data_IF_521114260245
#
_entry.id   IF_521114260245
#
_cell.length_a   1.000
_cell.length_b   1.000
_cell.length_c   1.000
_cell.angle_alpha   90.00
_cell.angle_beta   90.00
_cell.angle_gamma   90.00
#
_symmetry.space_group_name_H-M   'P 1'
#
loop_
_entity.id
_entity.type
_entity.pdbx_description
1 polymer ?
#
# COMPACT_ATOMS: atom_id res chain seq x y z
N UNK A 1 17.99 6.11 -0.51
CA UNK A 1 17.17 6.86 -1.09
C UNK A 1 15.65 6.26 -0.71
N UNK A 2 15.38 4.72 -0.96
CA UNK A 2 14.00 4.09 -0.99
C UNK A 2 13.76 4.04 0.78
N UNK A 3 14.56 4.24 1.95
CA UNK A 3 14.56 4.40 3.28
C UNK A 3 14.32 6.00 3.50
N UNK A 4 14.31 6.89 3.15
CA UNK A 4 14.04 8.26 3.11
C UNK A 4 12.63 8.68 3.28
N UNK A 5 11.54 7.92 3.38
CA UNK A 5 10.07 8.47 3.69
C UNK A 5 9.39 8.83 2.77
N UNK A 6 8.71 9.36 2.83
CA UNK A 6 7.74 10.18 1.76
C UNK A 6 7.84 11.62 1.71
N UNK A 7 7.84 12.43 0.29
CA UNK A 7 8.36 14.15 0.10
C UNK A 7 6.76 14.57 -0.23
N UNK A 8 6.31 15.75 0.23
CA UNK A 8 5.79 16.12 -0.56
C UNK A 8 6.12 17.62 -0.92
N UNK A 9 6.25 17.60 -2.83
CA UNK A 9 7.18 18.80 -3.57
C UNK A 9 6.03 19.62 -4.10
N UNK A 10 6.45 20.60 -3.74
CA UNK A 10 5.53 21.91 -4.94
C UNK A 10 6.01 21.76 -6.08
N UNK A 11 5.67 21.43 -7.18
CA UNK A 11 5.46 21.13 -8.68
C UNK A 11 5.22 22.17 -9.73
N UNK A 12 4.66 23.19 -9.10
CA UNK A 12 4.05 24.42 -10.03
C UNK A 12 5.15 24.80 -10.94
N UNK A 13 6.68 25.07 -10.43
CA UNK A 13 7.78 24.81 -11.83
C UNK A 13 8.11 23.39 -11.54
N UNK A 14 8.34 22.84 -12.66
CA UNK A 14 8.63 21.39 -12.93
C UNK A 14 10.48 21.79 -13.05
N UNK A 15 11.10 23.05 -13.57
CA UNK A 15 12.21 23.03 -13.70
C UNK A 15 12.82 23.29 -12.73
N UNK A 16 12.15 23.90 -11.58
CA UNK A 16 12.49 24.21 -10.07
C UNK A 16 11.75 23.67 -8.79
N UNK A 17 11.82 22.21 -8.45
CA UNK A 17 10.86 21.50 -7.65
C UNK A 17 11.07 21.72 -5.88
N UNK A 18 10.00 22.51 -5.52
CA UNK A 18 10.40 22.88 -3.99
C UNK A 18 10.07 22.10 -2.77
N UNK A 19 10.77 21.28 -2.00
CA UNK A 19 10.27 20.66 -0.67
C UNK A 19 9.27 21.63 0.00
N UNK A 20 8.31 20.71 0.05
CA UNK A 20 7.03 21.45 1.13
C UNK A 20 6.93 20.62 2.69
N UNK A 21 6.97 19.27 2.38
CA UNK A 21 6.91 18.26 3.34
C UNK A 21 7.91 17.18 2.69
N UNK A 22 8.59 16.69 4.42
CA UNK A 22 8.99 15.22 4.10
C UNK A 22 9.01 14.27 5.97
N UNK A 23 8.57 13.21 5.63
CA UNK A 23 8.08 12.45 6.81
C UNK A 23 9.05 11.51 6.44
N UNK A 24 9.83 10.89 7.37
CA UNK A 24 10.75 9.53 7.07
C UNK A 24 10.37 8.66 8.15
N UNK A 25 9.47 7.75 8.31
CA UNK A 25 9.25 6.10 8.96
C UNK A 25 10.15 5.64 8.95
N UNK A 26 11.28 5.20 8.17
CA UNK A 26 11.98 3.85 7.93
C UNK A 26 13.16 3.99 9.24
N UNK A 27 13.59 4.64 9.61
CA UNK A 27 14.34 4.72 10.85
C UNK A 27 13.65 3.91 11.95
N UNK A 28 12.33 3.82 12.32
CA UNK A 28 11.29 3.24 13.36
C UNK A 28 11.15 1.84 13.07
N UNK A 29 10.00 1.99 11.49
CA UNK A 29 9.66 0.80 10.89
C UNK A 29 11.08 0.78 9.84
N UNK A 30 11.20 -0.26 10.13
CA UNK A 30 12.50 -1.22 9.15
C UNK A 30 12.22 -1.28 7.82
N UNK A 31 10.98 -0.99 7.31
CA UNK A 31 10.63 -1.09 5.82
C UNK A 31 10.90 0.80 4.96
N UNK A 32 11.43 -0.27 4.03
CA UNK A 32 11.07 1.44 2.66
C UNK A 32 10.00 1.62 2.28
N UNK A 33 10.06 3.19 2.39
CA UNK A 33 8.16 3.90 1.68
C UNK A 33 8.45 3.59 0.01
N UNK A 34 7.71 2.71 -0.46
CA UNK A 34 7.67 2.29 -1.83
C UNK A 34 6.60 3.14 -2.52
N UNK A 35 5.30 3.25 -1.99
CA UNK A 35 4.05 4.03 -2.87
C UNK A 35 3.58 5.36 -1.95
N UNK A 36 3.60 6.71 -2.45
CA UNK A 36 2.25 7.54 -1.98
C UNK A 36 1.51 7.69 -2.65
N UNK A 37 0.26 7.30 -2.55
CA UNK A 37 -1.16 7.63 -2.95
C UNK A 37 -1.92 8.64 -2.58
N UNK A 38 -1.96 9.65 -3.30
CA UNK A 38 -2.72 10.86 -2.78
C UNK A 38 -4.37 10.38 -3.04
N UNK A 39 -5.41 10.69 -2.23
CA UNK A 39 -6.79 10.33 -3.07
C UNK A 39 -7.68 11.53 -3.81
N UNK A 40 -8.14 11.42 -4.29
CA UNK A 40 -8.29 11.96 -5.35
C UNK A 40 -9.34 13.40 -4.95
N UNK A 41 -10.26 12.70 -4.28
CA UNK A 41 -11.27 13.46 -3.23
C UNK A 41 -11.40 13.16 -2.07
N UNK A 42 -12.07 14.31 -1.25
CA UNK A 42 -11.82 14.24 0.35
C UNK A 42 -12.90 13.58 0.53
N UNK A 43 -11.82 12.76 1.76
CA UNK A 43 -12.71 11.54 2.75
C UNK A 43 -13.04 12.32 3.85
N UNK A 44 -14.54 12.58 4.49
CA UNK A 44 -14.46 13.08 5.78
C UNK A 44 -14.07 14.49 5.80
N UNK A 45 -14.32 15.31 4.73
CA UNK A 45 -14.06 16.40 4.63
C UNK A 45 -12.15 16.55 4.46
N UNK A 46 -11.07 15.49 4.82
CA UNK A 46 -9.88 15.50 4.69
C UNK A 46 -9.25 15.39 3.15
N UNK A 47 -8.33 15.93 3.02
CA UNK A 47 -6.89 15.37 1.99
C UNK A 47 -6.03 14.04 2.56
N UNK A 48 -6.53 13.30 2.03
CA UNK A 48 -6.17 11.33 2.43
C UNK A 48 -5.02 10.98 1.39
N UNK A 49 -4.06 10.73 2.09
CA UNK A 49 -2.90 9.72 1.41
C UNK A 49 -2.82 8.64 1.74
N UNK A 50 -2.45 7.48 1.43
CA UNK A 50 -2.47 6.29 1.40
C UNK A 50 -0.52 5.61 1.12
N UNK A 51 0.01 5.42 1.80
CA UNK A 51 1.65 4.95 1.96
C UNK A 51 1.70 3.99 1.93
N UNK A 52 1.89 2.94 1.03
CA UNK A 52 2.53 1.60 1.60
C UNK A 52 4.26 1.48 1.47
N UNK A 53 4.73 0.92 2.86
CA UNK A 53 5.86 0.38 3.23
C UNK A 53 6.13 -0.84 2.50
N UNK A 54 7.21 -1.06 1.80
CA UNK A 54 7.37 -2.07 1.13
C UNK A 54 8.02 -3.62 1.89
N UNK A 55 7.50 -4.57 2.13
CA UNK A 55 7.70 -5.53 2.89
C UNK A 55 9.30 -6.11 2.36
N UNK A 56 10.42 -5.53 2.28
CA UNK A 56 11.81 -5.60 1.56
C UNK A 56 13.00 -4.63 1.66
N UNK A 57 14.16 -5.24 1.45
CA UNK A 57 15.30 -4.47 2.04
C UNK A 57 15.26 -3.81 3.45
N UNK A 58 15.32 -4.73 4.52
CA UNK A 58 14.85 -4.29 5.80
C UNK A 58 16.14 -3.89 6.52
N UNK A 59 15.86 -2.67 7.19
CA UNK A 59 16.97 -2.04 7.89
C UNK A 59 17.71 -3.03 9.01
N UNK A 60 16.81 -3.92 9.84
CA UNK A 60 16.88 -4.81 10.48
C UNK A 60 15.63 -5.92 10.71
N UNK A 61 16.20 -6.89 10.91
CA UNK A 61 15.20 -8.27 10.91
C UNK A 61 14.05 -7.28 12.00
N UNK A 62 12.81 -7.44 11.45
CA UNK A 62 11.19 -6.88 11.79
C UNK A 62 10.56 -7.92 11.19
N UNK A 63 9.31 -7.34 12.16
CA UNK A 63 7.90 -7.90 11.66
C UNK A 63 7.73 -7.38 9.73
N UNK A 64 6.58 -8.00 9.19
CA UNK A 64 6.07 -7.10 7.92
C UNK A 64 5.72 -6.03 7.73
N UNK A 65 5.92 -5.40 6.89
CA UNK A 65 5.50 -3.89 6.42
C UNK A 65 3.90 -3.66 6.56
N UNK A 66 3.46 -2.80 6.53
CA UNK A 66 1.79 -2.73 6.42
C UNK A 66 1.70 -1.01 5.75
N UNK A 67 0.50 -1.02 5.59
CA UNK A 67 0.16 0.83 4.82
C UNK A 67 -0.22 1.43 5.91
N UNK A 68 0.17 2.77 5.73
CA UNK A 68 -0.13 3.89 6.61
C UNK A 68 -1.26 4.96 6.27
N UNK A 69 -2.21 5.55 6.63
CA UNK A 69 -3.11 6.26 6.10
C UNK A 69 -2.79 7.96 6.66
N UNK A 70 -2.29 8.82 5.83
CA UNK A 70 -2.14 9.88 6.28
C UNK A 70 -3.49 10.87 5.79
N UNK A 71 -3.23 12.16 6.97
CA UNK A 71 -4.24 13.26 6.85
C UNK A 71 -2.80 14.28 5.90
N UNK A 72 -3.41 14.71 4.74
CA UNK A 72 -2.15 15.68 4.02
C UNK A 72 -3.23 16.80 3.39
N UNK A 73 -4.25 17.28 5.15
CA UNK A 73 -5.06 18.58 4.43
C UNK A 73 -4.05 20.05 4.38
N UNK A 74 -3.40 19.62 5.72
CA UNK A 74 -2.20 20.49 5.74
C UNK A 74 -0.89 20.03 5.07
N UNK A 75 -0.68 20.34 3.87
CA UNK A 75 0.82 20.00 3.44
C UNK A 75 1.79 19.80 3.91
N UNK A 76 2.53 21.20 4.44
CA UNK A 76 3.44 21.33 5.47
C UNK A 76 3.56 20.16 6.68
N UNK A 77 2.52 19.50 7.29
CA UNK A 77 2.39 18.87 7.95
C UNK A 77 1.42 17.50 8.44
N UNK A 78 2.20 16.42 7.13
CA UNK A 78 1.37 15.42 7.05
C UNK A 78 1.73 14.55 8.16
N UNK A 79 0.24 14.02 8.65
CA UNK A 79 0.05 13.55 9.97
C UNK A 79 -0.32 11.85 10.21
N UNK A 80 0.25 11.14 10.20
CA UNK A 80 -0.60 9.22 10.09
C UNK A 80 -1.76 8.94 11.22
N UNK A 81 -2.88 8.95 10.92
CA UNK A 81 -3.92 9.04 11.62
C UNK A 81 -4.39 7.53 11.34
N UNK A 82 -4.32 6.26 10.69
CA UNK A 82 -4.27 4.84 10.59
C UNK A 82 -3.18 3.93 10.08
N UNK A 83 -3.40 2.92 10.39
CA UNK A 83 -2.75 1.87 9.99
C UNK A 83 -3.43 0.67 9.24
N UNK A 84 -3.55 0.07 7.90
CA UNK A 84 -3.55 -1.52 7.63
C UNK A 84 -2.97 -2.25 7.46
N UNK A 85 -3.25 -3.43 8.46
CA UNK A 85 -2.51 -4.60 8.37
C UNK A 85 -3.16 -6.04 7.82
N UNK A 86 -2.50 -7.14 7.16
CA UNK A 86 -3.66 -8.50 7.20
C UNK A 86 -3.62 -8.93 8.18
N UNK A 87 -4.95 -9.16 8.55
CA UNK A 87 -5.26 -10.08 10.25
C UNK A 87 -4.36 -11.68 9.71
N UNK A 88 -3.36 -11.78 11.43
CA UNK A 88 -2.62 -12.85 11.15
C UNK A 88 -1.18 -12.87 10.52
N UNK A 89 -0.51 -11.24 10.52
CA UNK A 89 0.74 -10.92 10.37
C UNK A 89 0.79 -9.64 11.86
N UNK A 90 2.16 -9.96 11.89
CA UNK A 90 2.49 -9.30 13.51
C UNK A 90 2.52 -9.98 14.42
N UNK A 91 2.12 -10.97 14.69
CA UNK A 91 0.96 -11.47 16.19
C UNK A 91 1.72 -10.81 17.31
N UNK A 92 3.40 -11.37 17.28
CA UNK A 92 3.85 -10.78 18.40
C UNK A 92 5.21 -10.32 18.14
N UNK A 93 5.03 -9.07 17.06
CA UNK A 93 6.76 -8.19 16.60
C UNK A 93 7.86 -8.98 16.37
N UNK A 94 7.69 -10.40 16.11
CA UNK A 94 8.95 -11.33 15.76
C UNK A 94 9.41 -11.16 14.31
N UNK A 95 10.76 -10.91 14.14
CA UNK A 95 10.78 -11.02 12.28
C UNK A 95 10.53 -12.06 11.57
N UNK A 96 10.26 -11.38 10.19
CA UNK A 96 9.39 -12.52 9.01
C UNK A 96 10.23 -11.84 8.04
N UNK A 97 10.19 -13.37 7.12
CA UNK A 97 11.01 -13.38 5.73
C UNK A 97 10.06 -11.98 5.31
N UNK A 98 11.35 -11.82 4.12
CA UNK A 98 10.94 -10.32 3.39
C UNK A 98 9.82 -10.72 2.33
N UNK A 99 9.13 -9.81 1.64
CA UNK A 99 7.76 -10.30 0.95
C UNK A 99 6.70 -11.04 1.61
N UNK A 100 6.20 -11.08 3.17
CA UNK A 100 5.35 -11.18 3.58
C UNK A 100 4.29 -10.38 4.11
N UNK A 101 4.69 -9.16 3.77
CA UNK A 101 3.56 -7.74 4.41
C UNK A 101 3.73 -7.02 2.73
N UNK A 102 3.22 -6.15 3.30
CA UNK A 102 2.65 -4.72 2.22
C UNK A 102 3.63 -4.74 1.02
N UNK A 103 2.95 -3.78 -0.33
CA UNK A 103 3.84 -3.89 -1.19
C UNK A 103 3.28 -2.35 -2.00
N UNK A 104 2.43 -2.94 -2.97
CA UNK A 104 1.72 -1.25 -3.33
C UNK A 104 0.30 -1.74 -3.62
N UNK A 105 -0.52 -0.50 -3.24
CA UNK A 105 -1.92 -0.06 -4.31
C UNK A 105 -2.01 -0.27 -5.69
N UNK A 106 -3.31 -0.30 -6.10
CA UNK A 106 -3.39 0.53 -7.10
C UNK A 106 -3.75 1.82 -7.48
N UNK A 107 -3.07 2.32 -8.20
CA UNK A 107 -3.32 3.75 -8.41
C UNK A 107 -3.60 4.55 -9.20
N UNK A 108 -4.82 3.08 -10.01
CA UNK A 108 -6.17 3.59 -10.52
C UNK A 108 -7.21 2.21 -10.34
N UNK A 109 -8.22 2.92 -9.07
CA UNK A 109 -9.35 2.85 -8.61
C UNK A 109 -10.63 3.85 -8.61
N UNK A 110 -11.71 3.42 -8.23
CA UNK A 110 -12.74 4.05 -8.24
C UNK A 110 -13.39 3.79 -6.31
N UNK A 111 -14.12 4.62 -6.48
CA UNK A 111 -14.60 5.42 -4.95
C UNK A 111 -13.61 5.26 -3.92
N UNK A 112 -13.53 3.83 -3.01
CA UNK A 112 -12.86 4.25 -1.76
C UNK A 112 -12.23 2.86 -1.32
N UNK A 113 -12.70 1.80 -2.69
CA UNK A 113 -11.82 0.36 -2.08
C UNK A 113 -10.47 0.52 -2.58
N UNK A 114 -9.16 -0.10 -2.57
CA UNK A 114 -8.29 0.31 -3.55
C UNK A 114 -7.89 -1.41 -3.05
N UNK A 115 -7.43 -1.89 -4.22
CA UNK A 115 -6.87 -3.01 -4.47
C UNK A 115 -5.33 -3.15 -3.93
N UNK A 116 -4.46 -4.05 -3.29
CA UNK A 116 -3.33 -3.93 -3.16
C UNK A 116 -2.56 -5.01 -3.47
N UNK A 117 -1.26 -5.10 -4.08
CA UNK A 117 -0.91 -6.51 -3.90
C UNK A 117 -0.03 -6.91 -2.90
N UNK A 118 0.23 -7.62 -2.29
CA UNK A 118 0.43 -7.72 -0.83
C UNK A 118 1.27 -9.28 -0.89
N UNK A 119 2.08 -8.95 -1.69
CA UNK A 119 3.36 -10.46 -1.83
C UNK A 119 2.34 -11.90 -1.03
N UNK A 120 3.09 -12.49 -0.35
CA UNK A 120 2.65 -13.63 0.33
C UNK A 120 0.98 -13.15 0.41
N UNK A 121 0.44 -12.56 0.64
CA UNK A 121 -1.07 -12.43 0.86
C UNK A 121 -2.28 -12.24 -0.03
N UNK A 122 -0.95 -12.30 -1.40
CA UNK A 122 -2.05 -12.15 -2.26
C UNK A 122 -2.62 -10.40 -2.68
N UNK A 123 -3.75 -10.59 -3.27
CA UNK A 123 -4.62 -9.40 -3.78
C UNK A 123 -5.07 -8.82 -1.94
N UNK A 124 -5.62 -7.76 -1.68
CA UNK A 124 -6.51 -7.73 -0.55
C UNK A 124 -6.85 -6.05 -1.17
N UNK A 125 -8.76 -5.64 -1.04
CA UNK A 125 -9.43 -5.18 -1.32
C UNK A 125 -9.37 -4.36 -0.02
N UNK A 126 -9.02 -3.27 0.24
CA UNK A 126 -9.10 -2.27 1.12
C UNK A 126 -10.02 -1.15 1.23
N UNK A 127 -11.54 -0.64 1.86
CA UNK A 127 -11.86 0.24 1.95
C UNK A 127 -11.42 1.24 3.45
N UNK A 128 -11.33 2.27 2.35
CA UNK A 128 -11.11 3.81 2.83
C UNK A 128 -12.20 4.82 3.47
N UNK A 129 -12.95 4.52 2.91
CA UNK A 129 -14.12 5.33 2.86
C UNK A 129 -13.91 5.94 4.80
N UNK A 130 -14.11 5.36 5.66
CA UNK A 130 -13.21 5.73 7.18
C UNK A 130 -11.74 5.86 6.91
N UNK A 131 -10.92 7.07 6.94
CA UNK A 131 -10.09 6.80 7.19
C UNK A 131 -8.95 7.03 8.14
N UNK A 132 -10.09 7.02 9.32
CA UNK A 132 -9.36 6.77 10.58
C UNK A 132 -9.48 5.30 10.81
N UNK A 133 -10.30 4.32 9.75
CA UNK A 133 -10.63 2.76 10.07
C UNK A 133 -10.49 2.11 9.09
N UNK A 134 -9.48 1.81 8.24
CA UNK A 134 -9.50 1.55 7.23
C UNK A 134 -9.72 -0.17 7.25
N UNK A 135 -10.40 -0.78 6.34
CA UNK A 135 -11.18 -2.22 6.31
C UNK A 135 -10.62 -3.11 5.33
N UNK A 136 -10.16 -4.67 5.65
CA UNK A 136 -10.45 -5.75 4.14
C UNK A 136 -12.07 -5.86 4.16
N UNK A 137 -12.21 -5.56 2.83
CA UNK A 137 -13.89 -5.86 2.08
C UNK A 137 -13.37 -6.76 1.03
N UNK A 138 -12.41 -7.61 0.74
CA UNK A 138 -12.15 -9.03 -0.10
C UNK A 138 -11.09 -9.17 -0.15
N UNK A 139 -10.62 -10.43 -0.68
CA UNK A 139 -9.45 -10.43 -0.75
C UNK A 139 -8.81 -11.64 -1.66
N UNK A 140 -8.34 -12.12 -2.48
CA UNK A 140 -7.92 -13.06 -3.37
C UNK A 140 -6.19 -13.93 -2.96
N UNK A 141 -6.10 -14.92 -2.91
CA UNK A 141 -5.06 -15.55 -2.36
C UNK A 141 -4.84 -16.77 -3.54
N UNK A 142 -3.48 -16.19 -4.71
CA UNK A 142 -2.99 -17.12 -5.64
C UNK A 142 -2.63 -18.26 -4.79
N UNK A 143 -2.58 -19.14 -5.63
CA UNK A 143 -1.35 -20.35 -5.51
C UNK A 143 0.02 -19.87 -6.02
N UNK A 144 1.03 -20.52 -4.98
CA UNK A 144 2.44 -20.31 -5.30
C UNK A 144 3.49 -20.63 -6.05
N UNK A 145 3.67 -19.69 -7.22
CA UNK A 145 4.17 -20.93 -8.71
C UNK A 145 5.02 -21.98 -8.61
N UNK A 146 5.26 -22.92 -9.26
CA UNK A 146 5.61 -24.09 -9.04
C UNK A 146 7.21 -24.02 -8.66
N UNK A 147 7.54 -24.86 -7.14
CA UNK A 147 8.82 -24.41 -6.81
C UNK A 147 8.96 -23.30 -5.70
N UNK A 148 7.89 -22.67 -5.58
CA UNK A 148 7.52 -21.58 -5.07
C UNK A 148 6.94 -22.23 -3.60
N UNK A 149 7.29 -21.69 -2.29
CA UNK A 149 6.49 -21.89 -1.15
C UNK A 149 5.48 -21.35 -1.12
N UNK A 150 5.45 -20.03 -1.50
CA UNK A 150 4.60 -18.13 -1.32
C UNK A 150 4.15 -18.00 -2.77
N UNK A 151 3.06 -17.80 -2.86
CA UNK A 151 3.15 -16.49 -3.65
C UNK A 151 4.05 -14.99 -3.81
N UNK A 152 3.85 -14.40 -4.67
CA UNK A 152 4.91 -13.32 -4.82
C UNK A 152 3.89 -12.11 -5.62
N UNK A 153 2.96 -11.80 -5.06
CA UNK A 153 1.88 -10.68 -6.03
C UNK A 153 2.85 -9.31 -6.37
N UNK A 154 3.13 -8.74 -6.98
CA UNK A 154 3.98 -7.62 -6.81
C UNK A 154 3.09 -6.64 -7.31
N UNK A 155 2.05 -6.55 -8.13
CA UNK A 155 1.33 -5.60 -8.77
C UNK A 155 0.10 -5.31 -9.04
N UNK A 156 -0.53 -4.16 -9.08
CA UNK A 156 -2.17 -4.44 -9.19
C UNK A 156 -2.51 -3.24 -9.72
N UNK A 157 -3.77 -3.32 -10.72
CA UNK A 157 -4.11 -2.60 -11.53
C UNK A 157 -5.94 -2.97 -11.81
N UNK A 158 -6.77 -2.13 -12.16
CA UNK A 158 -8.07 -2.09 -12.25
C UNK A 158 -8.21 -1.16 -14.11
N UNK A 159 -9.28 -2.21 -14.26
CA UNK A 159 -9.37 -1.50 -15.37
C UNK A 159 -11.38 -0.98 -15.01
N UNK A 160 -11.80 0.05 -16.52
CA UNK A 160 -12.86 0.63 -16.59
C UNK A 160 -14.38 -0.52 -16.10
N UNK A 161 -13.93 -1.44 -17.05
CA UNK A 161 -14.91 -2.65 -16.54
C UNK A 161 -14.95 -2.88 -14.88
N UNK A 162 -13.81 -2.63 -13.85
CA UNK A 162 -14.01 -3.59 -12.68
C UNK A 162 -13.27 -4.53 -12.42
N UNK A 163 -12.23 -5.16 -13.65
CA UNK A 163 -11.69 -6.33 -13.72
C UNK A 163 -10.16 -5.58 -12.90
N UNK A 164 -9.69 -6.70 -11.90
CA UNK A 164 -8.62 -6.34 -11.11
C UNK A 164 -7.12 -7.17 -12.21
N UNK A 165 -6.19 -6.53 -12.18
CA UNK A 165 -5.24 -7.24 -12.96
C UNK A 165 -4.25 -7.48 -11.62
N UNK A 166 -3.76 -8.59 -11.42
CA UNK A 166 -3.06 -8.52 -9.76
C UNK A 166 -1.70 -9.43 -10.53
N UNK A 167 -0.15 -8.79 -10.90
CA UNK A 167 0.66 -9.55 -11.25
C UNK A 167 1.56 -10.10 -10.29
N UNK A 168 1.94 -11.57 -10.57
CA UNK A 168 2.93 -12.42 -9.70
C UNK A 168 4.48 -12.06 -10.22
N UNK A 169 5.50 -12.20 -9.37
CA UNK A 169 6.62 -12.05 -10.08
C UNK A 169 7.36 -13.27 -10.60
N UNK A 170 6.48 -14.77 -10.42
CA UNK A 170 7.37 -15.54 -10.95
C UNK A 170 5.65 -16.29 -11.74
N UNK A 171 4.48 -16.41 -10.81
CA UNK A 171 3.60 -16.91 -12.17
C UNK A 171 2.91 -16.29 -13.00
N UNK A 172 2.87 -14.96 -13.14
CA UNK A 172 2.32 -14.19 -14.23
C UNK A 172 1.56 -13.32 -13.76
N UNK A 173 -0.01 -13.59 -14.49
CA UNK A 173 -1.07 -12.16 -14.51
C UNK A 173 -2.41 -13.18 -14.09
N UNK A 174 -2.94 -13.00 -12.52
CA UNK A 174 -4.55 -12.85 -12.67
C UNK A 174 -5.46 -11.99 -12.73
N UNK A 175 -6.52 -12.33 -13.51
CA UNK A 175 -7.84 -11.65 -13.89
C UNK A 175 -8.94 -11.74 -13.10
N UNK A 176 -9.35 -10.94 -12.11
CA UNK A 176 -9.83 -11.04 -11.31
C UNK A 176 -11.11 -10.10 -10.88
N UNK A 177 -12.64 -10.55 -10.65
CA UNK A 177 -13.73 -9.92 -10.98
C UNK A 177 -14.16 -9.83 -9.29
N UNK A 178 -14.18 -8.91 -8.64
CA UNK A 178 -14.77 -8.95 -7.40
C UNK A 178 -16.53 -8.79 -7.08
N UNK A 179 -16.64 -9.92 -6.69
CA UNK A 179 -18.38 -10.26 -6.12
C UNK A 179 -19.03 -9.71 -5.28
N UNK A 180 -19.29 -8.42 -5.42
CA UNK A 180 -20.21 -7.54 -4.43
C UNK A 180 -19.60 -6.06 -3.29
N UNK A 181 -18.65 -5.63 -4.17
CA UNK A 181 -18.16 -3.72 -4.35
C UNK A 181 -18.80 -3.19 -5.15
N UNK A 182 -19.72 -2.32 -5.78
CA UNK A 182 -20.14 -1.47 -5.97
C UNK A 182 -20.85 -0.73 -5.36
#
# INVERSE_FOLDING_TARGET
>A
YWHHGLFILDISDMSRPKAVAHANTSPAFAHPTHTCLPIAHPLKGRRIMVVADEDVAKLRPSAPSFSWIYDITLEQLPVPIATFQVPGLDVDGSPQSPMSGCHQPAERFRGTVIPFAWFAQGLRLVDIADPFAPREVGHFLPDPADGEDRPSSNDVTVDDRGLIYLVDRVRGVDIIEATGAQ
#
